data_IF_833119781492
#
_entry.id   IF_833119781492
#
_cell.length_a   1.000
_cell.length_b   1.000
_cell.length_c   1.000
_cell.angle_alpha   90.00
_cell.angle_beta   90.00
_cell.angle_gamma   90.00
#
_symmetry.space_group_name_H-M   'P 1'
#
loop_
_entity.id
_entity.type
_entity.pdbx_description
1 polymer ?
#
# COMPACT_ATOMS: atom_id res chain seq x y z
N UNK A 1 85.69 -30.83 -4.44
CA UNK A 1 85.88 -30.15 -3.02
C UNK A 1 84.53 -30.02 -2.42
N UNK A 2 83.71 -30.64 -1.19
CA UNK A 2 84.80 -32.12 -0.13
C UNK A 2 82.65 -32.83 -0.13
N UNK A 3 82.83 -33.98 -0.54
CA UNK A 3 83.30 -35.02 0.78
C UNK A 3 82.93 -34.52 2.29
N UNK A 4 82.20 -34.64 2.98
CA UNK A 4 81.37 -36.57 3.22
C UNK A 4 80.83 -37.00 4.39
N UNK A 5 80.43 -37.75 4.72
CA UNK A 5 80.01 -38.50 5.92
C UNK A 5 79.28 -38.09 7.18
N UNK A 6 78.76 -38.37 7.97
CA UNK A 6 78.22 -40.10 8.04
C UNK A 6 77.06 -39.90 9.20
N UNK A 7 75.65 -40.10 9.13
CA UNK A 7 75.64 -41.12 8.91
C UNK A 7 75.40 -41.84 10.83
N UNK A 8 74.03 -42.68 11.09
CA UNK A 8 74.03 -44.22 11.51
C UNK A 8 72.29 -44.34 12.01
N UNK A 9 71.48 -44.94 11.36
CA UNK A 9 71.25 -46.11 12.05
C UNK A 9 69.63 -45.88 13.23
N UNK A 10 68.90 -46.92 13.52
CA UNK A 10 68.79 -48.34 13.15
C UNK A 10 67.44 -48.87 12.79
N UNK A 11 66.61 -49.68 12.30
CA UNK A 11 66.39 -51.06 11.64
C UNK A 11 64.84 -51.01 13.05
N UNK A 12 63.82 -51.62 12.83
CA UNK A 12 63.19 -52.52 11.80
C UNK A 12 62.26 -53.14 12.36
N UNK A 13 61.08 -53.26 11.05
CA UNK A 13 60.95 -54.77 10.59
C UNK A 13 59.50 -55.37 11.48
N UNK A 14 58.64 -55.97 10.29
CA UNK A 14 56.96 -56.54 10.37
C UNK A 14 55.96 -55.72 10.61
N UNK A 15 54.65 -56.42 10.23
CA UNK A 15 54.52 -57.44 9.28
C UNK A 15 53.32 -57.23 8.90
N UNK A 16 52.66 -57.42 7.84
CA UNK A 16 51.04 -57.67 7.09
C UNK A 16 49.96 -57.99 8.57
N UNK A 17 49.13 -56.81 8.42
CA UNK A 17 47.77 -57.68 7.46
C UNK A 17 46.42 -57.22 7.49
N UNK A 18 45.84 -57.00 5.85
CA UNK A 18 44.89 -57.14 5.47
C UNK A 18 43.93 -56.70 6.70
N UNK A 19 42.79 -55.40 5.99
CA UNK A 19 41.43 -54.85 6.45
C UNK A 19 40.79 -54.08 5.35
N UNK A 20 40.61 -55.16 4.65
CA UNK A 20 39.48 -54.53 3.40
C UNK A 20 38.01 -53.69 4.53
N UNK A 21 37.74 -52.72 4.20
CA UNK A 21 36.76 -52.14 5.06
C UNK A 21 36.48 -51.24 3.36
N UNK A 22 35.62 -52.22 2.74
CA UNK A 22 34.45 -51.57 1.24
C UNK A 22 33.90 -50.57 2.44
N UNK A 23 34.01 -49.30 2.53
CA UNK A 23 32.19 -48.35 2.29
C UNK A 23 31.44 -48.15 1.20
N UNK A 24 30.67 -48.69 2.15
CA UNK A 24 29.32 -48.85 0.87
C UNK A 24 28.51 -47.77 1.11
N UNK A 25 28.92 -46.69 0.78
CA UNK A 25 27.78 -45.02 1.09
C UNK A 25 26.38 -45.43 0.38
N UNK A 26 25.82 -45.98 1.28
CA UNK A 26 24.23 -45.80 0.81
C UNK A 26 24.09 -44.11 0.88
N UNK A 27 23.79 -43.37 -0.47
CA UNK A 27 23.42 -42.11 -0.52
C UNK A 27 21.97 -42.13 -0.57
N UNK A 28 21.30 -41.78 0.50
CA UNK A 28 20.09 -41.48 1.14
C UNK A 28 19.49 -39.81 0.05
N UNK A 29 19.23 -40.61 -1.34
CA UNK A 29 18.75 -39.39 -1.66
C UNK A 29 17.26 -38.86 -1.16
N UNK A 30 17.45 -38.12 -0.54
CA UNK A 30 16.11 -36.75 0.39
C UNK A 30 15.22 -36.17 -1.02
N UNK A 31 14.36 -36.33 -1.12
CA UNK A 31 13.85 -35.15 -2.36
C UNK A 31 13.71 -34.07 -1.69
N UNK A 32 13.99 -33.52 -1.94
CA UNK A 32 14.30 -31.65 -1.52
C UNK A 32 12.62 -30.94 -1.54
N UNK A 33 11.50 -31.92 -1.53
CA UNK A 33 10.44 -31.07 -1.50
C UNK A 33 10.63 -29.21 -1.08
N UNK A 34 10.91 -28.84 -2.25
CA UNK A 34 10.77 -27.70 -2.34
C UNK A 34 9.49 -26.94 -2.16
N UNK A 35 9.25 -26.63 -0.55
CA UNK A 35 8.05 -25.68 -0.28
C UNK A 35 8.24 -24.88 -1.24
N UNK A 36 7.42 -24.47 -2.09
CA UNK A 36 7.18 -23.05 -2.88
C UNK A 36 6.19 -22.41 -1.75
N UNK A 37 6.88 -21.84 -0.95
CA UNK A 37 6.40 -20.67 0.15
C UNK A 37 5.59 -19.48 -1.06
N UNK A 38 4.03 -20.03 -1.20
CA UNK A 38 3.10 -19.13 -1.77
C UNK A 38 3.21 -17.65 -1.47
N UNK A 39 3.84 -16.87 -2.29
CA UNK A 39 3.53 -15.16 -1.94
C UNK A 39 2.31 -15.13 -0.65
N UNK A 40 2.85 -14.18 0.10
CA UNK A 40 2.25 -13.81 0.67
C UNK A 40 1.54 -12.29 0.02
N UNK A 41 0.51 -12.89 -0.61
CA UNK A 41 -0.47 -11.75 -1.41
C UNK A 41 -0.60 -11.14 0.06
N UNK A 42 0.12 -9.32 0.49
CA UNK A 42 -0.56 -9.21 1.39
C UNK A 42 -2.58 -8.81 0.68
N UNK A 43 -3.29 -8.95 1.80
CA UNK A 43 -4.58 -8.94 1.74
C UNK A 43 -5.12 -7.84 1.51
N UNK A 44 -5.97 -7.28 0.76
CA UNK A 44 -6.71 -5.93 0.80
C UNK A 44 -8.23 -6.96 2.35
N UNK A 45 -8.35 -5.87 3.32
CA UNK A 45 -9.09 -5.93 4.46
C UNK A 45 -9.75 -4.56 4.18
N UNK A 46 -11.21 -4.95 3.84
CA UNK A 46 -12.18 -4.23 3.88
C UNK A 46 -13.60 -5.20 4.73
N UNK A 47 -14.29 -3.96 5.44
CA UNK A 47 -15.80 -4.23 5.47
C UNK A 47 -16.96 -3.72 4.95
N UNK A 48 -17.59 -4.09 3.98
CA UNK A 48 -18.67 -3.87 3.76
C UNK A 48 -19.98 -3.84 4.61
N UNK A 49 -20.67 -3.15 5.06
CA UNK A 49 -21.90 -3.45 5.72
C UNK A 49 -21.73 -4.28 7.10
N UNK A 50 -20.07 -4.38 7.60
CA UNK A 50 -19.83 -4.63 8.83
C UNK A 50 -19.48 -6.11 8.41
N UNK A 51 -19.59 -6.88 7.33
CA UNK A 51 -19.05 -8.15 6.24
C UNK A 51 -17.42 -7.79 5.99
N UNK A 52 -16.55 -8.59 6.06
CA UNK A 52 -15.68 -9.06 5.47
C UNK A 52 -15.43 -9.10 4.43
N UNK A 53 -14.67 -8.18 3.31
CA UNK A 53 -14.73 -8.52 1.97
C UNK A 53 -12.89 -8.85 1.42
N UNK A 54 -12.43 -9.57 0.60
CA UNK A 54 -11.47 -9.81 -0.26
C UNK A 54 -11.15 -10.02 -1.27
N UNK A 55 -10.35 -9.88 -2.00
CA UNK A 55 -10.16 -10.38 -3.31
C UNK A 55 -9.30 -8.33 -4.05
N UNK A 56 -9.25 -9.04 -5.55
CA UNK A 56 -9.13 -7.72 -6.16
C UNK A 56 -10.46 -6.91 -6.66
N UNK A 57 -11.61 -6.78 -6.76
CA UNK A 57 -12.85 -6.17 -6.39
C UNK A 57 -13.85 -6.11 -5.23
N UNK A 58 -14.04 -5.12 -4.65
CA UNK A 58 -14.58 -5.14 -3.37
C UNK A 58 -15.92 -4.12 -3.56
N UNK A 59 -17.13 -4.75 -3.80
CA UNK A 59 -18.52 -4.58 -4.44
C UNK A 59 -19.24 -3.72 -3.12
N UNK A 60 -19.73 -2.75 -3.08
CA UNK A 60 -20.83 -2.47 -2.32
C UNK A 60 -22.09 -2.51 -3.14
N UNK A 61 -22.99 -2.37 -2.59
CA UNK A 61 -24.64 -2.22 -2.88
C UNK A 61 -25.18 -1.19 -3.58
N UNK A 62 -26.40 -1.34 -4.33
CA UNK A 62 -26.35 0.14 -5.06
C UNK A 62 -27.47 0.87 -3.91
N UNK A 63 -27.17 0.72 -2.97
CA UNK A 63 -27.73 1.47 -1.84
C UNK A 63 -26.84 2.12 -0.85
N UNK A 64 -26.83 3.19 0.20
CA UNK A 64 -25.98 3.29 1.38
C UNK A 64 -25.11 2.25 1.90
N UNK A 65 -23.88 2.58 1.50
CA UNK A 65 -23.01 1.41 2.48
C UNK A 65 -21.85 2.32 3.49
N UNK A 66 -21.81 1.37 4.39
CA UNK A 66 -20.46 1.56 5.17
C UNK A 66 -19.64 0.66 5.00
N UNK A 67 -18.62 1.68 4.29
CA UNK A 67 -16.85 0.79 4.12
C UNK A 67 -16.17 1.32 5.01
N UNK A 68 -15.31 -0.04 5.42
CA UNK A 68 -14.04 0.24 6.25
C UNK A 68 -13.13 -0.50 5.69
N UNK A 69 -12.13 0.16 5.39
CA UNK A 69 -10.74 -0.39 4.88
C UNK A 69 -9.44 -0.15 5.51
N UNK A 70 -9.07 -1.37 5.99
CA UNK A 70 -7.51 -0.67 6.49
C UNK A 70 -6.34 -1.44 6.08
N UNK A 71 -6.63 -2.07 4.56
CA UNK A 71 -5.56 -2.09 3.53
C UNK A 71 -6.49 -2.27 2.25
N UNK A 72 -5.77 -1.58 1.31
CA UNK A 72 -6.17 -2.33 -0.13
C UNK A 72 -5.18 -2.06 -1.23
N UNK A 73 -5.04 -3.23 -1.52
CA UNK A 73 -3.48 -3.46 -2.38
C UNK A 73 -3.43 -3.09 -4.09
N UNK A 74 -2.41 -2.66 -4.62
CA UNK A 74 -2.46 -2.01 -6.17
C UNK A 74 -3.09 -3.08 -6.65
N UNK A 75 -3.80 -2.44 -8.25
CA UNK A 75 -4.52 -3.27 -8.61
C UNK A 75 -5.79 -3.65 -7.67
N UNK A 76 -6.25 -3.41 -6.63
CA UNK A 76 -7.52 -3.44 -6.45
C UNK A 76 -8.37 -2.35 -6.32
N UNK A 77 -9.12 -2.51 -6.83
CA UNK A 77 -10.70 -1.57 -6.50
C UNK A 77 -11.90 -2.26 -5.83
N UNK A 78 -12.19 -1.08 -4.70
CA UNK A 78 -13.39 -0.81 -4.12
C UNK A 78 -14.31 0.09 -4.74
N UNK A 79 -15.33 -0.25 -5.13
CA UNK A 79 -16.45 -0.05 -5.82
C UNK A 79 -18.08 0.02 -4.61
N UNK A 80 -18.40 1.33 -4.27
CA UNK A 80 -19.42 1.29 -3.42
C UNK A 80 -20.67 1.81 -4.31
N UNK A 81 -20.33 1.87 -5.55
CA UNK A 81 -21.43 1.98 -6.21
C UNK A 81 -22.64 2.47 -6.69
N UNK A 82 -23.20 2.66 -5.79
CA UNK A 82 -24.09 4.04 -5.62
C UNK A 82 -25.15 3.83 -4.34
N UNK A 83 -26.14 4.99 -4.06
CA UNK A 83 -26.54 5.29 -2.77
C UNK A 83 -25.55 6.53 -2.17
N UNK A 84 -25.82 6.88 -0.56
CA UNK A 84 -25.01 8.04 -0.29
C UNK A 84 -23.60 7.05 0.78
N UNK A 85 -22.83 6.85 0.43
CA UNK A 85 -21.70 5.94 0.92
C UNK A 85 -20.91 6.18 1.81
N UNK A 86 -20.37 5.57 3.05
CA UNK A 86 -19.43 6.56 4.06
C UNK A 86 -18.35 5.02 3.83
N UNK A 87 -17.67 5.97 4.02
CA UNK A 87 -16.18 5.27 3.14
C UNK A 87 -14.82 5.95 3.91
N UNK A 88 -14.14 5.00 5.01
CA UNK A 88 -13.85 5.23 6.10
C UNK A 88 -12.48 4.34 5.80
N UNK A 89 -10.90 5.48 5.51
CA UNK A 89 -9.49 4.41 5.71
C UNK A 89 -9.02 4.86 6.32
N UNK A 90 -8.46 3.85 7.23
CA UNK A 90 -8.00 3.87 8.54
C UNK A 90 -6.45 3.20 8.41
N UNK A 91 -5.90 2.84 7.22
CA UNK A 91 -4.63 2.19 6.62
C UNK A 91 -4.45 2.26 5.39
N UNK A 92 -3.44 1.92 4.72
CA UNK A 92 -2.50 2.10 3.64
C UNK A 92 -3.74 1.15 2.29
N UNK A 93 -3.56 2.59 1.38
CA UNK A 93 -4.31 2.59 0.02
C UNK A 93 -3.11 2.35 -1.08
N UNK A 94 -3.14 1.55 -1.84
CA UNK A 94 -2.18 1.50 -3.07
C UNK A 94 -3.30 1.11 -4.35
N UNK A 95 -4.79 0.67 -3.58
CA UNK A 95 -5.79 0.60 -4.96
C UNK A 95 -6.69 1.99 -4.92
N UNK A 96 -7.69 1.20 -5.95
CA UNK A 96 -8.58 2.24 -6.28
C UNK A 96 -10.07 2.55 -5.20
N UNK A 97 -10.45 3.91 -4.55
CA UNK A 97 -11.78 3.91 -4.20
C UNK A 97 -12.59 4.58 -5.17
N UNK A 98 -13.80 3.92 -5.27
CA UNK A 98 -14.74 4.77 -6.21
C UNK A 98 -15.85 4.66 -5.43
N UNK A 99 -16.24 5.97 -5.06
CA UNK A 99 -17.74 6.12 -3.97
C UNK A 99 -19.08 6.06 -4.81
N UNK A 100 -18.87 6.25 -6.18
CA UNK A 100 -19.94 5.65 -6.66
C UNK A 100 -20.73 6.71 -7.37
N UNK A 101 -22.33 6.65 -7.65
CA UNK A 101 -23.17 7.36 -7.60
C UNK A 101 -23.73 7.87 -5.83
N UNK A 102 -24.15 9.19 -5.83
CA UNK A 102 -24.72 9.44 -4.75
C UNK A 102 -23.84 10.47 -3.74
N UNK A 103 -24.45 11.18 -2.72
CA UNK A 103 -23.87 12.09 -2.02
C UNK A 103 -22.88 11.04 -1.08
N UNK A 104 -21.89 11.12 -1.20
CA UNK A 104 -21.01 10.44 -0.95
C UNK A 104 -19.74 10.96 0.64
N UNK A 105 -19.43 10.18 1.79
CA UNK A 105 -18.89 10.95 2.99
C UNK A 105 -17.19 9.96 3.03
N UNK A 106 -16.08 10.66 2.30
CA UNK A 106 -15.00 9.51 2.49
C UNK A 106 -13.87 10.39 3.46
N UNK A 107 -13.87 9.64 4.36
CA UNK A 107 -12.49 9.65 5.51
C UNK A 107 -11.19 9.11 5.10
N UNK A 108 -10.37 9.47 4.78
CA UNK A 108 -8.85 9.44 5.10
C UNK A 108 -8.39 9.65 6.46
N UNK A 109 -8.65 8.64 7.65
CA UNK A 109 -7.86 9.02 8.99
C UNK A 109 -6.58 9.56 9.04
N UNK A 110 -6.48 9.94 10.38
CA UNK A 110 -5.25 10.11 10.75
C UNK A 110 -3.67 8.87 10.60
N UNK A 111 -4.18 8.03 10.57
CA UNK A 111 -3.82 6.32 10.31
C UNK A 111 -3.66 6.06 9.27
N UNK A 112 -4.62 6.27 8.25
CA UNK A 112 -5.02 6.53 6.98
C UNK A 112 -4.03 6.79 5.63
N UNK A 113 -3.53 6.37 4.97
CA UNK A 113 -2.76 6.61 3.99
C UNK A 113 -3.40 5.75 2.54
N UNK A 114 -3.43 7.28 1.83
CA UNK A 114 -3.02 6.92 0.25
C UNK A 114 -1.79 7.17 -0.31
N UNK A 115 -1.86 5.65 -0.74
CA UNK A 115 -0.42 5.52 -1.11
C UNK A 115 -0.17 6.37 -2.39
N UNK A 116 1.45 6.25 -3.30
CA UNK A 116 1.40 6.17 -4.44
C UNK A 116 0.45 5.86 -5.59
N UNK A 117 0.36 4.85 -5.28
CA UNK A 117 -0.39 3.85 -6.26
C UNK A 117 -1.68 3.72 -5.58
N UNK A 118 -1.87 4.76 -4.84
CA UNK A 118 -3.70 4.85 -4.82
C UNK A 118 -4.72 5.77 -5.31
N UNK A 119 -5.65 5.68 -5.30
CA UNK A 119 -6.55 6.66 -5.84
C UNK A 119 -7.95 6.99 -4.84
N UNK A 120 -8.61 7.71 -4.55
CA UNK A 120 -9.97 8.04 -3.99
C UNK A 120 -10.86 8.92 -4.97
N UNK A 121 -11.76 8.62 -5.21
CA UNK A 121 -12.54 9.56 -6.16
C UNK A 121 -13.95 9.30 -6.05
N UNK A 122 -14.35 10.61 -5.50
CA UNK A 122 -16.46 10.43 -5.23
C UNK A 122 -16.75 10.32 -6.18
N UNK A 123 -16.52 10.12 -7.60
CA UNK A 123 -17.38 9.89 -9.06
C UNK A 123 -18.38 10.78 -8.86
N UNK A 124 -19.95 10.13 -9.28
CA UNK A 124 -20.59 11.03 -9.17
C UNK A 124 -21.88 11.44 -8.01
N UNK A 125 -21.71 12.97 -8.30
CA UNK A 125 -22.40 13.52 -7.00
C UNK A 125 -22.00 14.87 -6.19
N UNK A 126 -22.66 14.87 -4.98
CA UNK A 126 -21.92 15.98 -4.38
C UNK A 126 -21.12 15.27 -3.09
N UNK A 127 -20.02 15.03 -3.47
CA UNK A 127 -18.88 14.65 -2.56
C UNK A 127 -18.28 14.83 -1.45
N UNK A 128 -17.81 14.37 -0.36
CA UNK A 128 -17.11 14.86 0.93
C UNK A 128 -16.15 13.80 1.41
N UNK A 129 -14.75 14.30 0.99
CA UNK A 129 -13.73 13.94 1.61
C UNK A 129 -12.92 14.64 1.99
N UNK A 130 -12.88 13.99 3.20
CA UNK A 130 -12.03 14.70 4.36
C UNK A 130 -10.72 13.87 5.08
N UNK A 131 -9.62 14.11 4.73
CA UNK A 131 -8.60 13.91 4.78
C UNK A 131 -8.06 14.95 6.15
N UNK A 132 -7.92 13.24 7.04
CA UNK A 132 -7.06 13.62 8.43
C UNK A 132 -5.49 12.55 8.69
N UNK A 133 -5.16 12.09 7.54
CA UNK A 133 -4.23 11.45 7.29
C UNK A 133 -3.27 11.86 6.22
N UNK A 134 -2.44 10.97 5.91
CA UNK A 134 -1.46 10.93 4.47
C UNK A 134 -1.96 10.92 3.41
N UNK A 135 -1.42 12.11 2.32
CA UNK A 135 -1.85 11.26 0.91
C UNK A 135 -0.80 11.57 0.06
N UNK A 136 -0.47 10.26 -0.48
CA UNK A 136 1.04 10.81 -1.63
C UNK A 136 0.23 10.25 -2.84
N UNK A 137 -0.82 9.74 -2.95
CA UNK A 137 -1.45 9.28 -4.87
C UNK A 137 -2.36 10.51 -4.93
N UNK A 138 -3.83 10.12 -5.53
CA UNK A 138 -4.52 10.86 -6.12
C UNK A 138 -5.88 10.61 -5.22
N UNK A 139 -6.58 12.62 -5.05
CA UNK A 139 -8.02 12.54 -4.42
C UNK A 139 -8.42 12.88 -5.48
N UNK A 140 -9.66 12.69 -6.02
CA UNK A 140 -10.53 13.89 -6.75
C UNK A 140 -12.08 13.50 -6.50
N UNK A 141 -12.72 15.04 -6.51
CA UNK A 141 -13.95 15.32 -6.28
C UNK A 141 -14.84 14.42 -6.93
N UNK A 142 -14.57 14.23 -8.61
CA UNK A 142 -15.72 13.35 -8.58
C UNK A 142 -16.10 13.91 -10.42
N UNK A 143 -17.15 13.57 -10.87
CA UNK A 143 -17.98 14.24 -11.84
C UNK A 143 -19.32 14.87 -11.85
N UNK A 144 -19.35 15.91 -11.63
CA UNK A 144 -20.87 16.44 -11.29
C UNK A 144 -21.24 16.71 -9.93
N UNK A 145 -22.43 17.63 -9.37
CA UNK A 145 -22.08 17.80 -8.18
C UNK A 145 -20.88 19.08 -8.33
N UNK A 146 -20.86 19.40 -6.46
CA UNK A 146 -20.29 20.72 -6.00
C UNK A 146 -19.44 19.90 -4.74
N UNK A 147 -18.29 19.25 -4.62
CA UNK A 147 -17.80 18.64 -3.97
C UNK A 147 -16.89 18.94 -3.09
N UNK A 148 -16.61 18.48 -1.73
CA UNK A 148 -15.91 19.76 -0.63
C UNK A 148 -14.96 18.58 -0.58
N UNK A 149 -13.61 19.09 -0.64
CA UNK A 149 -12.42 18.43 -0.37
C UNK A 149 -11.57 19.08 1.19
N UNK A 150 -11.61 18.50 2.33
CA UNK A 150 -11.07 18.71 3.24
C UNK A 150 -9.60 18.53 3.67
N UNK A 151 -8.93 19.27 3.64
CA UNK A 151 -7.48 18.98 4.31
C UNK A 151 -7.26 19.53 5.92
N UNK A 152 -7.70 18.93 6.68
CA UNK A 152 -7.42 19.31 8.14
C UNK A 152 -6.26 19.53 8.38
N UNK A 153 -6.17 20.02 9.75
CA UNK A 153 -4.59 20.33 10.27
C UNK A 153 -3.42 18.82 10.42
N UNK A 154 -3.98 18.10 10.32
CA UNK A 154 -3.36 16.92 10.52
C UNK A 154 -3.01 16.17 9.03
N UNK A 155 -3.86 16.51 7.76
CA UNK A 155 -3.43 16.51 6.41
C UNK A 155 -1.69 16.55 5.88
N UNK A 156 -1.66 15.47 5.59
CA UNK A 156 -0.43 15.43 5.03
C UNK A 156 -0.02 15.15 3.10
N UNK A 157 0.34 16.43 2.73
CA UNK A 157 0.89 15.65 1.21
C UNK A 157 2.30 15.24 1.05
N UNK A 158 2.50 14.39 -0.06
CA UNK A 158 4.11 14.43 -0.31
C UNK A 158 4.35 14.89 -1.69
N UNK A 159 5.38 15.39 -2.32
CA UNK A 159 5.33 15.84 -3.47
C UNK A 159 4.89 14.97 -4.60
N UNK A 160 3.90 13.72 -4.93
CA UNK A 160 3.17 13.71 -5.73
C UNK A 160 2.02 13.05 -5.33
N UNK A 161 1.51 13.53 -4.65
CA UNK A 161 0.40 13.82 -4.18
C UNK A 161 -0.62 15.36 -5.44
N UNK A 162 -1.82 14.26 -5.61
CA UNK A 162 -2.56 15.32 -6.71
C UNK A 162 -3.92 14.96 -5.58
N UNK A 163 -4.49 16.45 -5.44
CA UNK A 163 -5.82 16.87 -5.30
C UNK A 163 -6.78 17.40 -6.57
N UNK A 164 -7.55 17.05 -6.86
CA UNK A 164 -8.26 17.92 -8.22
C UNK A 164 -9.88 18.03 -7.66
N UNK A 165 -10.88 19.24 -7.47
CA UNK A 165 -12.13 18.82 -7.37
C UNK A 165 -12.43 18.98 -8.96
N UNK A 166 -12.99 17.85 -9.62
CA UNK A 166 -12.96 18.22 -10.93
C UNK A 166 -14.39 18.90 -11.63
N UNK A 167 -14.00 20.08 -11.86
CA UNK A 167 -15.03 21.19 -12.78
C UNK A 167 -16.64 21.19 -12.04
N UNK A 168 -17.30 22.20 -11.80
CA UNK A 168 -18.24 22.99 -11.43
C UNK A 168 -18.45 22.46 -10.15
N UNK A 169 -18.04 23.45 -9.38
CA UNK A 169 -18.28 24.29 -8.05
C UNK A 169 -17.87 23.97 -6.79
N UNK A 170 -16.71 22.64 -6.96
CA UNK A 170 -15.84 22.18 -6.41
C UNK A 170 -15.18 23.22 -5.26
N UNK A 171 -14.99 22.67 -3.85
CA UNK A 171 -14.27 23.26 -2.65
C UNK A 171 -13.15 22.60 -2.24
N UNK A 172 -12.41 23.37 -2.48
CA UNK A 172 -10.96 22.26 -1.57
C UNK A 172 -11.10 23.58 -0.35
N UNK A 173 -11.32 22.99 0.93
CA UNK A 173 -10.78 23.74 1.79
C UNK A 173 -9.05 22.80 2.28
N UNK A 174 -8.95 23.95 3.59
CA UNK A 174 -7.94 23.78 4.17
C UNK A 174 -7.75 24.26 5.76
N UNK A 175 -7.43 23.56 6.74
CA UNK A 175 -7.48 24.16 7.67
C UNK A 175 -5.85 24.80 8.39
N UNK A 176 -5.71 25.90 9.01
CA UNK A 176 -4.64 25.95 9.46
C UNK A 176 -3.71 25.08 10.05
N UNK A 177 -2.41 24.49 9.28
CA UNK A 177 -1.06 24.14 10.25
C UNK A 177 -1.09 22.43 9.09
N UNK A 178 -1.66 22.32 8.08
CA UNK A 178 -1.51 21.39 7.16
C UNK A 178 -0.18 20.95 6.74
N UNK A 179 0.58 20.32 6.41
CA UNK A 179 1.43 20.21 5.32
C UNK A 179 1.70 19.65 4.07
N UNK A 180 1.35 20.11 3.26
CA UNK A 180 1.10 20.14 1.71
C UNK A 180 1.99 20.99 0.80
N UNK A 181 3.30 19.44 0.65
CA UNK A 181 4.23 19.92 -0.54
C UNK A 181 4.05 20.14 -2.03
N UNK A 182 3.67 21.35 -2.19
CA UNK A 182 3.72 21.42 -3.37
C UNK A 182 2.39 20.74 -4.22
N UNK A 183 1.59 19.87 -3.68
CA UNK A 183 0.63 19.04 -4.26
C UNK A 183 -0.29 19.13 -4.95
N UNK A 184 -0.96 20.35 -4.82
CA UNK A 184 -2.43 20.65 -4.60
C UNK A 184 -2.22 21.26 -6.14
N UNK A 185 -2.96 20.56 -7.01
CA UNK A 185 -2.98 20.81 -8.45
C UNK A 185 -4.50 20.85 -9.11
N UNK A 186 -5.35 21.89 -8.49
CA UNK A 186 -6.50 22.57 -9.14
C UNK A 186 -6.45 23.16 -10.63
N UNK A 187 -7.58 22.34 -11.63
CA UNK A 187 -7.40 22.96 -12.56
C UNK A 187 -8.26 24.19 -12.58
N UNK A 188 -8.90 24.74 -11.15
CA UNK A 188 -9.07 26.02 -11.26
C UNK A 188 -7.81 26.88 -10.89
N UNK A 189 -7.88 28.17 -11.26
CA UNK A 189 -6.76 28.81 -10.73
C UNK A 189 -6.90 29.68 -9.70
N UNK A 190 -6.12 29.52 -8.60
CA UNK A 190 -5.90 30.02 -7.30
C UNK A 190 -6.14 29.71 -6.27
N UNK A 191 -7.00 28.55 -6.32
CA UNK A 191 -7.54 27.53 -5.61
C UNK A 191 -6.21 27.13 -4.70
N UNK A 192 -4.99 26.54 -5.62
CA UNK A 192 -4.31 25.63 -5.17
C UNK A 192 -3.05 26.87 -4.43
N UNK A 193 -2.99 28.20 -4.39
CA UNK A 193 -1.93 29.17 -3.62
C UNK A 193 -2.94 29.15 -2.24
N UNK A 194 -4.71 29.69 -2.51
CA UNK A 194 -5.29 29.87 -1.47
C UNK A 194 -5.08 28.56 -0.57
N UNK A 195 -5.33 27.59 -0.32
CA UNK A 195 -5.14 26.06 0.19
C UNK A 195 -3.68 26.21 0.52
N UNK A 196 -2.39 26.29 0.24
CA UNK A 196 -1.23 26.63 0.74
C UNK A 196 -1.40 27.58 1.60
N UNK A 197 -1.63 29.09 1.53
CA UNK A 197 -1.82 29.72 2.16
C UNK A 197 -2.30 29.88 3.70
N UNK A 198 -3.80 28.93 3.41
CA UNK A 198 -4.58 28.44 4.53
C UNK A 198 -3.18 27.26 5.71
N UNK A 199 -2.75 26.43 5.02
CA UNK A 199 -2.17 25.43 5.79
C UNK A 199 -0.89 26.48 6.59
N UNK A 200 -0.06 27.73 5.97
CA UNK A 200 0.63 28.23 6.57
C UNK A 200 0.55 29.03 7.70
N UNK A 201 -0.65 29.41 7.59
CA UNK A 201 -1.19 29.93 8.57
C UNK A 201 -1.26 29.18 9.87
#
# INVERSE_FOLDING_TARGET
MDLSRTARLAARAVSARTARIAVVATAVILPAAALAATPAHAVTDCTVNGVHRSGRLIEGTPGDDTIVCSRVEPGTVVDAKGGNDTITVTGEMDGDIRAGGGEDAVTVTRSGRVGEGGSVDGQGGHDRIDIDGIVDGRIRGGQGGGDTIHLTRHSKMTGHAGITGVRETDTIVADAGCDIARAVRDDTEGVADAVKAACMA
#
